data_IF_470319634850
#
_entry.id   IF_470319634850
#
_cell.length_a   1.000
_cell.length_b   1.000
_cell.length_c   1.000
_cell.angle_alpha   90.00
_cell.angle_beta   90.00
_cell.angle_gamma   90.00
#
_symmetry.space_group_name_H-M   'P 1'
#
loop_
_entity.id
_entity.type
_entity.pdbx_description
1 polymer ?
#
# COMPACT_ATOMS: atom_id res chain seq x y z
N UNK A 1 11.10 -1.16 6.22
CA UNK A 1 11.17 -1.36 4.76
C UNK A 1 12.09 -0.35 4.08
N UNK A 2 12.69 -0.78 2.95
CA UNK A 2 13.46 0.07 2.06
C UNK A 2 12.60 1.23 1.55
N UNK A 3 13.23 2.33 1.15
CA UNK A 3 12.56 3.58 0.81
C UNK A 3 11.45 3.40 -0.23
N UNK A 4 11.69 2.61 -1.28
CA UNK A 4 10.70 2.36 -2.32
C UNK A 4 9.41 1.78 -1.71
N UNK A 5 9.53 0.62 -1.05
CA UNK A 5 8.42 -0.08 -0.43
C UNK A 5 7.74 0.77 0.64
N UNK A 6 8.54 1.42 1.49
CA UNK A 6 8.10 2.34 2.53
C UNK A 6 7.17 3.41 1.95
N UNK A 7 7.61 4.08 0.88
CA UNK A 7 6.83 5.11 0.19
C UNK A 7 5.57 4.53 -0.45
N UNK A 8 5.65 3.32 -1.02
CA UNK A 8 4.49 2.65 -1.60
C UNK A 8 3.40 2.41 -0.55
N UNK A 9 3.77 1.89 0.64
CA UNK A 9 2.83 1.72 1.74
C UNK A 9 2.25 3.06 2.17
N UNK A 10 3.11 4.05 2.45
CA UNK A 10 2.72 5.38 2.90
C UNK A 10 1.68 5.99 1.96
N UNK A 11 1.95 5.96 0.65
CA UNK A 11 1.05 6.44 -0.38
C UNK A 11 -0.28 5.68 -0.33
N UNK A 12 -0.23 4.34 -0.39
CA UNK A 12 -1.41 3.49 -0.42
C UNK A 12 -2.33 3.73 0.79
N UNK A 13 -1.75 3.88 1.99
CA UNK A 13 -2.48 4.24 3.19
C UNK A 13 -3.21 5.57 2.98
N UNK A 14 -2.48 6.60 2.54
CA UNK A 14 -3.01 7.95 2.41
C UNK A 14 -3.60 8.15 1.01
N UNK A 15 -4.55 7.28 0.64
CA UNK A 15 -5.20 7.30 -0.66
C UNK A 15 -6.63 6.76 -0.51
N UNK A 16 -7.55 7.55 0.06
CA UNK A 16 -8.92 7.14 0.33
C UNK A 16 -9.79 7.04 -0.93
N UNK A 17 -9.24 7.33 -2.11
CA UNK A 17 -9.90 7.07 -3.38
C UNK A 17 -10.11 5.56 -3.52
N UNK A 18 -9.24 4.78 -2.86
CA UNK A 18 -9.39 3.34 -2.73
C UNK A 18 -10.22 3.11 -1.47
N UNK A 19 -11.13 2.13 -1.49
CA UNK A 19 -11.98 1.82 -0.35
C UNK A 19 -11.27 0.82 0.56
N UNK A 20 -11.95 0.33 1.61
CA UNK A 20 -11.37 -0.58 2.58
C UNK A 20 -10.73 -1.80 1.90
N UNK A 21 -11.53 -2.58 1.17
CA UNK A 21 -11.11 -3.81 0.53
C UNK A 21 -9.95 -3.55 -0.45
N UNK A 22 -10.13 -2.57 -1.34
CA UNK A 22 -9.17 -2.20 -2.36
C UNK A 22 -7.83 -1.79 -1.74
N UNK A 23 -7.87 -0.94 -0.72
CA UNK A 23 -6.70 -0.39 -0.06
C UNK A 23 -5.94 -1.49 0.69
N UNK A 24 -6.63 -2.31 1.49
CA UNK A 24 -6.01 -3.42 2.20
C UNK A 24 -5.40 -4.42 1.21
N UNK A 25 -6.09 -4.70 0.09
CA UNK A 25 -5.58 -5.55 -0.97
C UNK A 25 -4.31 -4.96 -1.59
N UNK A 26 -4.28 -3.63 -1.80
CA UNK A 26 -3.12 -2.92 -2.31
C UNK A 26 -1.93 -3.08 -1.36
N UNK A 27 -2.12 -2.81 -0.06
CA UNK A 27 -1.11 -3.01 0.96
C UNK A 27 -0.58 -4.45 0.92
N UNK A 28 -1.49 -5.43 0.86
CA UNK A 28 -1.15 -6.85 0.79
C UNK A 28 -0.28 -7.15 -0.43
N UNK A 29 -0.65 -6.63 -1.60
CA UNK A 29 0.07 -6.84 -2.85
C UNK A 29 1.48 -6.26 -2.78
N UNK A 30 1.61 -5.02 -2.28
CA UNK A 30 2.89 -4.36 -2.08
C UNK A 30 3.75 -5.20 -1.12
N UNK A 31 3.16 -5.69 -0.02
CA UNK A 31 3.87 -6.48 0.97
C UNK A 31 4.32 -7.83 0.42
N UNK A 32 3.50 -8.46 -0.43
CA UNK A 32 3.86 -9.70 -1.11
C UNK A 32 5.08 -9.48 -2.01
N UNK A 33 5.04 -8.43 -2.83
CA UNK A 33 6.12 -8.05 -3.73
C UNK A 33 7.41 -7.75 -2.96
N UNK A 34 7.33 -6.87 -1.97
CA UNK A 34 8.46 -6.38 -1.19
C UNK A 34 9.07 -7.47 -0.32
N UNK A 35 8.23 -8.26 0.36
#
# INVERSE_FOLDING_TARGET
FNMQCQRRFYEALHDPNLNEEQRNAKIKSIRDDCX
#
